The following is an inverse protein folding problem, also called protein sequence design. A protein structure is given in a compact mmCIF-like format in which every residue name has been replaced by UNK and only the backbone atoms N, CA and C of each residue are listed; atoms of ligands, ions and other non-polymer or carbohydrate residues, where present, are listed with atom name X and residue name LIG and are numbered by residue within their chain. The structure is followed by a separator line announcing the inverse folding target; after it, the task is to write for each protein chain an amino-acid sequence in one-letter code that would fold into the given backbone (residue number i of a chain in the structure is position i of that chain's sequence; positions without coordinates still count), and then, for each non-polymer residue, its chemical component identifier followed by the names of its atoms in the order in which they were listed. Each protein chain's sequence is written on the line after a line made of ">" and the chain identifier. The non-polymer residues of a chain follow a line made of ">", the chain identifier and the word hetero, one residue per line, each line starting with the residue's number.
data_IF_419749609803
#
_entry.id   IF_419749609803
#
_cell.length_a   1.000
_cell.length_b   1.000
_cell.length_c   1.000
_cell.angle_alpha   90.00
_cell.angle_beta   90.00
_cell.angle_gamma   90.00
#
_symmetry.space_group_name_H-M   'P 1'
#
loop_
_entity.id
_entity.type
_entity.pdbx_description
1 polymer ?
#
# COMPACT_ATOMS: atom_id res chain seq x y z
N UNK A 1 -24.16 9.48 -10.30
CA UNK A 1 -23.42 9.13 -9.24
C UNK A 1 -24.24 10.22 -8.18
N UNK A 2 -23.93 9.86 -6.94
CA UNK A 2 -24.45 10.96 -5.77
C UNK A 2 -23.21 10.74 -4.96
N UNK A 3 -23.06 11.71 -4.51
CA UNK A 3 -21.70 11.20 -3.67
C UNK A 3 -22.61 11.61 -2.04
N UNK A 4 -22.22 10.86 -1.01
CA UNK A 4 -22.16 10.66 0.15
C UNK A 4 -22.15 11.45 1.12
N UNK A 5 -22.81 12.07 2.28
CA UNK A 5 -22.41 12.91 2.96
C UNK A 5 -20.92 12.70 3.59
N UNK A 6 -20.99 11.81 3.99
CA UNK A 6 -19.66 10.96 4.76
C UNK A 6 -18.45 11.52 3.44
N UNK A 7 -18.50 10.80 2.45
CA UNK A 7 -17.63 11.50 1.00
C UNK A 7 -17.45 12.91 0.98
N UNK A 8 -18.61 14.04 1.31
CA UNK A 8 -18.76 15.11 0.97
C UNK A 8 -17.68 15.58 2.41
N UNK A 9 -18.00 15.26 3.35
CA UNK A 9 -17.42 15.40 5.15
C UNK A 9 -15.80 15.20 4.72
N UNK A 10 -15.44 14.27 4.26
CA UNK A 10 -14.05 13.54 3.94
C UNK A 10 -13.51 14.37 3.03
N UNK A 11 -14.02 14.74 1.72
CA UNK A 11 -13.46 15.72 0.91
C UNK A 11 -13.06 17.41 1.52
N UNK A 12 -14.42 17.76 2.00
CA UNK A 12 -14.68 18.78 3.09
C UNK A 12 -12.87 19.08 3.69
N UNK A 13 -12.87 17.97 4.75
CA UNK A 13 -11.71 17.90 5.58
C UNK A 13 -9.99 17.80 4.78
N UNK A 14 -10.18 17.07 3.90
CA UNK A 14 -9.13 17.10 2.99
C UNK A 14 -8.66 18.25 2.27
N UNK A 15 -9.44 18.58 1.45
CA UNK A 15 -9.21 20.53 0.83
C UNK A 15 -8.84 21.46 2.35
N UNK A 16 -9.48 21.40 3.40
CA UNK A 16 -8.68 22.15 4.41
C UNK A 16 -7.53 22.11 5.20
N UNK A 17 -7.27 20.56 5.30
CA UNK A 17 -6.21 20.54 5.50
C UNK A 17 -4.83 20.85 4.42
N UNK A 18 -5.31 20.36 3.20
CA UNK A 18 -4.70 20.76 1.89
C UNK A 18 -4.21 22.35 1.96
N UNK A 19 -5.59 22.92 1.96
CA UNK A 19 -5.12 24.67 1.98
C UNK A 19 -4.72 24.65 2.99
N UNK A 20 -4.34 24.54 4.10
CA UNK A 20 -3.55 25.02 5.73
C UNK A 20 -2.22 24.42 5.50
N UNK A 21 -2.14 23.00 5.13
CA UNK A 21 -0.70 23.01 4.50
C UNK A 21 0.07 23.55 3.84
N UNK A 22 -0.53 24.89 2.70
CA UNK A 22 0.12 25.02 1.86
C UNK A 22 -0.07 26.56 2.35
N UNK A 23 -0.56 27.02 3.52
CA UNK A 23 0.41 28.34 4.01
C UNK A 23 1.63 28.16 5.13
N UNK A 24 2.14 26.91 5.43
CA UNK A 24 3.29 26.22 5.80
C UNK A 24 4.32 26.43 4.69
N UNK A 25 5.72 27.39 5.17
CA UNK A 25 6.30 27.63 4.46
C UNK A 25 7.26 26.40 4.20
N UNK A 26 7.65 25.37 4.95
CA UNK A 26 8.32 24.50 5.24
C UNK A 26 7.41 23.30 4.15
N UNK A 27 6.55 22.86 4.56
CA UNK A 27 5.33 21.81 3.63
C UNK A 27 5.16 22.49 2.22
N UNK A 28 5.28 23.96 2.09
CA UNK A 28 5.39 24.35 0.34
C UNK A 28 6.81 23.68 -0.62
N UNK A 29 8.27 24.32 0.28
CA UNK A 29 9.04 23.59 -0.46
C UNK A 29 9.12 22.27 -0.27
N UNK A 30 8.89 21.65 0.74
CA UNK A 30 8.75 19.82 0.74
C UNK A 30 7.57 19.37 -0.61
N UNK A 31 6.59 20.08 -0.59
CA UNK A 31 5.60 19.88 -1.82
C UNK A 31 5.94 20.15 -2.96
N UNK A 32 6.63 20.79 -2.96
CA UNK A 32 7.16 21.43 -4.36
C UNK A 32 8.76 20.24 -4.45
N UNK A 33 9.22 19.58 -3.79
CA UNK A 33 10.76 18.50 -3.85
C UNK A 33 9.87 17.59 -3.88
N UNK A 34 8.85 17.04 -3.48
CA UNK A 34 7.51 16.25 -3.41
C UNK A 34 7.17 15.90 -4.94
N UNK A 35 6.67 17.01 -5.80
CA UNK A 35 5.99 17.01 -6.96
C UNK A 35 7.33 16.60 -7.96
N UNK A 36 8.50 17.73 -7.73
CA UNK A 36 9.75 17.35 -8.43
C UNK A 36 10.20 15.74 -8.72
N UNK A 37 10.00 15.21 -7.34
CA UNK A 37 10.47 13.51 -6.86
C UNK A 37 10.07 12.88 -7.78
N UNK A 38 8.27 12.53 -8.06
CA UNK A 38 6.98 11.88 -8.20
C UNK A 38 6.99 12.21 -9.51
N UNK A 39 7.91 13.17 -10.08
CA UNK A 39 7.78 13.36 -11.70
C UNK A 39 8.84 13.01 -12.39
N UNK A 40 9.73 11.86 -11.52
CA UNK A 40 11.14 11.70 -12.34
C UNK A 40 11.03 10.01 -12.85
N UNK A 41 11.39 10.33 -13.98
CA UNK A 41 11.03 8.82 -15.11
C UNK A 41 11.11 7.52 -14.00
N UNK A 42 12.09 7.53 -13.02
CA UNK A 42 12.15 6.35 -12.28
C UNK A 42 11.13 6.06 -11.24
N UNK A 43 10.13 7.50 -10.98
CA UNK A 43 8.77 6.53 -10.20
C UNK A 43 7.57 6.69 -11.34
N UNK A 44 7.47 7.72 -12.24
CA UNK A 44 6.55 7.43 -13.31
C UNK A 44 6.24 6.43 -13.64
N UNK A 45 7.64 5.65 -14.29
CA UNK A 45 7.64 4.36 -15.38
C UNK A 45 6.85 3.42 -14.90
N UNK A 46 7.37 2.57 -13.05
CA UNK A 46 6.51 2.08 -12.02
C UNK A 46 5.47 1.89 -12.01
N UNK A 47 4.69 3.37 -11.94
CA UNK A 47 3.41 4.02 -11.61
C UNK A 47 2.55 3.95 -12.58
N UNK A 48 3.36 4.43 -13.65
CA UNK A 48 1.75 4.19 -15.20
C UNK A 48 2.18 2.46 -15.31
N UNK A 49 3.61 2.07 -14.86
CA UNK A 49 2.85 0.35 -15.09
C UNK A 49 1.78 -0.02 -14.00
N UNK A 50 1.97 0.49 -13.07
CA UNK A 50 0.79 0.01 -11.88
C UNK A 50 -0.63 0.02 -12.45
N UNK A 51 -0.80 1.43 -12.84
CA UNK A 51 -1.94 1.42 -13.37
C UNK A 51 -2.07 0.83 -14.32
N UNK A 52 -1.08 0.74 -15.22
CA UNK A 52 -1.56 -0.13 -16.45
C UNK A 52 -2.61 -1.46 -15.99
N UNK A 53 -1.14 -2.12 -15.11
CA UNK A 53 -1.32 -3.36 -14.34
C UNK A 53 -3.05 -3.58 -14.14
N UNK A 54 -3.57 -2.56 -13.12
CA UNK A 54 -4.72 -2.38 -12.30
C UNK A 54 -5.89 -1.85 -13.89
N UNK A 55 -5.79 -1.24 -14.60
CA UNK A 55 -6.58 -1.46 -15.93
C UNK A 55 -6.79 -2.62 -16.65
N UNK A 56 -5.93 -3.70 -16.43
CA UNK A 56 -5.60 -4.63 -17.08
C UNK A 56 -6.71 -5.69 -16.37
N UNK A 57 -6.24 -5.76 -14.83
CA UNK A 57 -7.01 -6.63 -13.73
C UNK A 57 -8.39 -6.12 -13.75
N UNK A 58 -9.06 -4.83 -14.07
CA UNK A 58 -10.06 -4.39 -14.02
C UNK A 58 -10.93 -4.83 -15.21
N UNK A 59 -10.51 -4.83 -16.56
CA UNK A 59 -10.59 -5.52 -18.06
C UNK A 59 -10.74 -6.68 -17.82
N UNK A 60 -10.26 -7.81 -16.74
CA UNK A 60 -10.44 -9.23 -16.46
C UNK A 60 -11.56 -9.69 -15.62
N UNK A 61 -11.45 -8.70 -15.07
CA UNK A 61 -13.09 -8.98 -13.83
C UNK A 61 -13.80 -8.87 -14.58
N UNK A 62 -14.14 -7.40 -15.34
CA UNK A 62 -15.06 -7.24 -15.98
C UNK A 62 -15.67 -8.15 -16.95
N UNK A 63 -14.73 -8.58 -17.69
CA UNK A 63 -14.74 -9.69 -18.49
C UNK A 63 -15.76 -10.82 -18.05
N UNK A 64 -15.43 -11.37 -16.47
CA UNK A 64 -16.02 -12.38 -15.72
C UNK A 64 -17.52 -12.39 -14.93
N UNK A 65 -17.57 -10.45 -15.64
CA UNK A 65 -19.27 -10.45 -14.91
C UNK A 65 -18.38 -9.80 -13.11
N UNK A 66 -17.88 -9.71 -12.72
CA UNK A 66 -17.26 -9.37 -11.04
C UNK A 66 -16.88 -7.81 -11.14
N UNK A 67 -16.81 -7.02 -12.12
CA UNK A 67 -16.46 -5.64 -11.89
C UNK A 67 -17.19 -5.07 -13.16
N UNK A 68 -18.21 -3.62 -12.56
CA UNK A 68 -19.42 -3.14 -13.13
C UNK A 68 -18.96 -1.25 -13.25
N UNK A 69 -19.42 -0.70 -13.78
CA UNK A 69 -19.42 0.77 -13.69
C UNK A 69 -19.63 1.38 -12.37
N UNK A 70 -20.86 0.71 -11.50
CA UNK A 70 -20.69 0.94 -10.12
C UNK A 70 -19.44 1.29 -9.40
N UNK A 71 -18.68 0.04 -9.72
CA UNK A 71 -17.61 -0.03 -8.80
C UNK A 71 -16.48 1.03 -8.81
N UNK A 72 -16.39 1.70 -9.96
CA UNK A 72 -15.00 2.33 -10.37
C UNK A 72 -14.80 3.66 -9.58
N UNK A 73 -15.71 4.25 -8.25
CA UNK A 73 -15.64 4.79 -6.97
C UNK A 73 -14.94 4.24 -6.48
N UNK A 74 -15.28 3.15 -5.73
CA UNK A 74 -14.25 1.93 -4.82
C UNK A 74 -13.19 1.58 -5.22
N UNK A 75 -12.92 0.80 -6.28
CA UNK A 75 -11.62 0.92 -7.60
C UNK A 75 -10.93 2.15 -7.26
N UNK A 76 -11.19 3.63 -7.30
CA UNK A 76 -10.45 4.66 -7.58
C UNK A 76 -9.66 4.60 -6.42
N UNK A 77 -10.79 4.43 -4.89
CA UNK A 77 -10.54 4.73 -3.90
C UNK A 77 -9.42 3.84 -3.19
N UNK A 78 -9.26 2.33 -3.75
CA UNK A 78 -8.72 1.30 -3.21
C UNK A 78 -7.37 1.58 -3.85
N UNK A 79 -7.15 1.88 -5.27
CA UNK A 79 -6.33 2.51 -5.92
C UNK A 79 -5.19 3.58 -4.98
N UNK A 80 -6.02 4.70 -4.72
CA UNK A 80 -4.91 5.76 -3.98
C UNK A 80 -4.48 4.92 -2.52
N UNK A 81 -5.72 4.10 -2.00
CA UNK A 81 -5.26 3.95 -0.45
C UNK A 81 -4.19 2.81 -0.63
N UNK A 82 -4.74 1.55 -0.51
CA UNK A 82 -4.08 0.15 -0.93
C UNK A 82 -3.22 -0.18 -2.19
N UNK A 83 -3.40 0.69 -3.24
CA UNK A 83 -2.35 0.01 -4.46
C UNK A 83 -1.27 0.44 -4.51
N UNK A 84 -1.68 2.38 -4.14
CA UNK A 84 -0.55 2.86 -3.80
C UNK A 84 0.46 2.57 -2.04
N UNK A 85 -0.38 2.70 -1.23
CA UNK A 85 0.13 1.96 0.04
C UNK A 85 1.12 0.50 -0.38
N UNK A 86 0.84 -0.11 -0.38
CA UNK A 86 1.91 -1.67 -1.21
C UNK A 86 2.95 -1.18 -1.94
N UNK A 87 2.45 -0.32 -2.72
CA UNK A 87 3.82 0.79 -3.75
C UNK A 87 4.85 1.03 -3.28
N UNK A 88 4.49 1.94 -2.24
CA UNK A 88 5.59 2.20 -1.54
C UNK A 88 6.13 1.52 -0.72
N UNK A 89 5.28 0.44 -0.26
CA UNK A 89 5.81 -0.34 0.30
C UNK A 89 7.10 -1.69 0.32
N UNK A 90 6.54 -1.34 -1.40
CA UNK A 90 7.68 -2.90 -2.17
C UNK A 90 8.80 -2.70 -2.10
N UNK A 91 9.12 -1.55 -1.63
CA UNK A 91 11.14 -1.55 -1.08
C UNK A 91 11.44 -2.60 -0.25
N UNK A 92 10.36 -2.76 1.06
CA UNK A 92 10.85 -3.50 2.12
C UNK A 92 10.40 -5.30 2.31
N UNK A 93 9.87 -5.56 0.84
CA UNK A 93 9.54 -6.88 0.79
C UNK A 93 10.40 -7.70 0.22
N UNK A 94 11.56 -7.05 0.25
CA UNK A 94 13.08 -8.12 -0.14
C UNK A 94 12.79 -8.67 1.55
N UNK A 95 13.09 -7.88 2.38
CA UNK A 95 13.59 -8.01 3.82
C UNK A 95 12.39 -8.95 4.77
N UNK A 96 11.07 -8.98 4.57
CA UNK A 96 10.00 -9.79 4.94
C UNK A 96 9.28 -10.64 4.25
N UNK A 97 9.94 -11.96 4.69
CA UNK A 97 9.30 -13.26 4.11
C UNK A 97 7.50 -12.86 4.68
N UNK A 98 7.36 -12.55 5.36
CA UNK A 98 5.86 -12.48 5.69
C UNK A 98 5.21 -10.85 5.45
N UNK A 99 6.07 -10.00 4.22
CA UNK A 99 5.58 -8.99 4.02
C UNK A 99 4.36 -9.49 3.06
N UNK A 100 4.29 -10.45 1.92
CA UNK A 100 3.04 -10.26 1.45
C UNK A 100 1.05 -11.00 1.82
N UNK A 101 1.80 -11.95 3.28
CA UNK A 101 0.86 -12.03 3.70
C UNK A 101 0.33 -11.24 4.43
N UNK A 102 1.26 -10.33 5.50
CA UNK A 102 0.72 -9.27 5.87
C UNK A 102 0.37 -8.37 5.06
N UNK A 103 0.61 -7.22 4.22
CA UNK A 103 0.27 -7.07 3.32
C UNK A 103 -1.46 -6.91 3.16
N UNK A 104 -1.32 -8.55 2.36
CA UNK A 104 -3.52 -9.14 2.85
C UNK A 104 -3.62 -8.82 3.66
N UNK A 105 -3.41 -9.48 5.09
CA UNK A 105 -4.58 -8.83 6.02
C UNK A 105 -4.35 -8.03 6.61
N UNK A 106 -3.59 -6.93 6.73
CA UNK A 106 -3.64 -5.79 6.53
C UNK A 106 -4.36 -4.73 5.60
N UNK A 107 -4.49 -4.92 4.41
CA UNK A 107 -5.16 -4.35 3.78
C UNK A 107 -6.37 -4.42 4.18
N UNK A 108 -6.82 -6.13 4.13
CA UNK A 108 -8.17 -6.47 4.16
C UNK A 108 -8.61 -5.62 5.23
N UNK A 109 -8.14 -5.58 6.48
CA UNK A 109 -8.60 -4.95 7.93
C UNK A 109 -9.01 -3.70 7.22
N UNK A 110 -8.02 -3.09 6.82
CA UNK A 110 -8.09 -1.21 6.35
C UNK A 110 -9.19 -1.15 5.11
N UNK A 111 -9.40 -1.87 4.06
CA UNK A 111 -10.34 -2.15 2.87
C UNK A 111 -11.98 -2.04 3.62
N UNK A 112 -11.90 -3.16 4.65
CA UNK A 112 -13.12 -3.90 5.33
C UNK A 112 -13.68 -2.86 6.12
N UNK A 113 -12.66 -2.16 6.70
CA UNK A 113 -13.29 -0.84 7.40
C UNK A 113 -13.62 0.67 6.98
N UNK A 114 -13.15 0.99 6.04
CA UNK A 114 -13.31 1.97 4.75
C UNK A 114 -14.43 1.55 4.52
N UNK A 115 -14.43 0.84 3.88
CA UNK A 115 -15.59 0.03 2.84
C UNK A 115 -17.08 -0.14 3.76
N UNK A 116 -16.77 -0.35 5.45
CA UNK A 116 -17.91 -0.50 5.54
C UNK A 116 -18.44 0.75 6.79
N UNK A 117 -17.03 1.84 6.85
CA UNK A 117 -17.45 3.24 6.58
C UNK A 117 -18.32 3.55 5.46
N UNK A 118 -17.53 3.61 4.23
CA UNK A 118 -18.41 4.05 3.00
C UNK A 118 -19.78 4.02 2.83
N UNK A 119 -19.91 2.41 2.75
CA UNK A 119 -21.29 2.33 2.17
C UNK A 119 -22.12 1.66 3.63
N UNK A 120 -21.60 2.53 4.88
CA UNK A 120 -22.43 2.27 6.15
C UNK A 120 -23.53 3.52 5.63
N UNK A 121 -24.68 3.09 6.50
CA UNK A 121 -25.81 4.71 6.07
C UNK A 121 -25.06 6.45 6.91
N UNK A 122 -25.68 6.64 6.21
CA UNK A 122 -24.22 8.03 6.47
C UNK A 122 -25.48 9.25 7.19
N UNK A 123 -24.65 9.59 8.25
CA UNK A 123 -25.18 10.85 9.03
C UNK A 123 -25.93 11.75 8.19
N UNK A 124 -26.48 12.96 8.80
CA UNK A 124 -26.95 13.82 8.44
C UNK A 124 -25.08 14.51 7.95
N UNK A 125 -25.07 15.43 7.08
CA UNK A 125 -24.01 16.20 6.78
C UNK A 125 -22.98 17.05 7.86
N UNK A 126 -23.69 17.65 8.62
CA UNK A 126 -23.30 18.30 10.24
C UNK A 126 -22.72 17.30 11.31
N UNK A 127 -23.40 16.39 11.43
CA UNK A 127 -22.82 15.09 12.06
C UNK A 127 -21.30 14.79 11.52
N UNK A 128 -21.54 14.23 9.92
CA UNK A 128 -20.30 13.74 9.54
C UNK A 128 -18.97 14.88 9.70
N UNK A 129 -19.43 16.10 9.42
CA UNK A 129 -18.13 16.96 9.58
C UNK A 129 -17.66 16.90 10.68
N UNK A 130 -18.47 16.81 11.93
CA UNK A 130 -17.85 16.36 13.46
C UNK A 130 -17.44 14.71 13.75
N UNK A 131 -17.87 14.33 12.95
CA UNK A 131 -17.24 12.79 13.17
C UNK A 131 -16.25 12.64 12.52
N UNK A 132 -16.14 12.90 11.43
CA UNK A 132 -14.50 12.44 10.55
C UNK A 132 -13.43 12.73 11.12
N UNK A 133 -13.44 13.97 12.26
CA UNK A 133 -12.28 14.79 12.30
C UNK A 133 -11.72 13.88 13.77
N UNK A 134 -12.89 13.83 14.44
CA UNK A 134 -13.02 13.06 15.79
C UNK A 134 -12.61 11.44 15.69
N UNK A 135 -12.36 10.81 14.63
CA UNK A 135 -12.16 9.14 14.00
C UNK A 135 -10.52 9.35 13.96
N UNK A 136 -10.50 10.25 12.60
CA UNK A 136 -9.18 10.75 12.42
C UNK A 136 -8.08 10.92 13.34
N UNK A 137 -8.33 12.08 14.69
CA UNK A 137 -7.53 12.28 15.59
C UNK A 137 -7.23 11.14 16.55
N UNK A 138 -8.32 10.50 16.72
CA UNK A 138 -8.33 9.05 17.63
C UNK A 138 -7.50 8.32 16.94
N UNK A 139 -7.44 8.14 15.50
CA UNK A 139 -6.43 7.68 14.95
C UNK A 139 -5.18 7.52 14.51
N UNK A 140 -4.93 8.64 14.72
CA UNK A 140 -3.60 9.57 14.72
C UNK A 140 -3.06 9.75 16.12
N UNK A 141 -3.42 10.11 17.41
CA UNK A 141 -3.21 9.60 18.32
C UNK A 141 -2.48 7.89 18.88
N UNK A 142 -3.51 7.08 18.22
CA UNK A 142 -3.18 5.88 17.98
C UNK A 142 -1.46 5.15 17.89
N UNK A 143 -1.77 6.20 16.74
CA UNK A 143 -0.18 5.64 15.74
C UNK A 143 0.79 6.30 16.04
N UNK A 144 0.95 7.76 16.79
CA UNK A 144 1.45 8.66 17.11
C UNK A 144 2.38 8.24 18.25
N UNK A 145 1.32 7.42 19.28
CA UNK A 145 1.61 6.98 20.67
C UNK A 145 2.40 5.80 20.80
N UNK A 146 2.26 4.61 19.08
CA UNK A 146 3.12 3.65 18.85
C UNK A 146 4.69 3.62 18.57
N UNK A 147 4.50 5.15 17.77
CA UNK A 147 6.01 5.38 17.25
C UNK A 147 6.78 6.10 18.33
N UNK A 148 6.03 6.51 19.39
CA UNK A 148 7.29 6.91 20.51
C UNK A 148 7.68 6.21 21.60
N UNK A 149 7.08 5.22 21.60
CA UNK A 149 7.48 4.29 22.79
C UNK A 149 8.10 4.60 24.29
N UNK A 150 7.30 6.26 24.82
CA UNK A 150 7.60 6.80 25.63
C UNK A 150 6.63 6.03 27.19
N UNK A 151 7.01 6.15 28.09
CA UNK A 151 6.06 5.63 29.40
C UNK A 151 4.74 6.37 29.53
N UNK A 152 3.66 6.10 29.80
CA UNK A 152 2.86 6.35 29.49
C UNK A 152 1.67 6.64 28.48
N UNK A 153 2.38 6.79 27.19
CA UNK A 153 1.77 6.16 26.02
C UNK A 153 0.80 4.91 25.96
N UNK A 154 1.25 3.73 26.65
CA UNK A 154 0.38 2.49 26.55
C UNK A 154 -0.69 2.53 27.25
N UNK A 155 -1.26 3.62 27.77
CA UNK A 155 -2.45 4.05 28.53
C UNK A 155 -3.41 4.53 27.54
N UNK A 156 -2.81 5.62 27.16
CA UNK A 156 -3.36 6.57 25.70
C UNK A 156 -3.91 5.60 24.66
N UNK A 157 -2.63 4.84 24.01
CA UNK A 157 -2.77 3.49 23.15
C UNK A 157 -4.05 2.64 23.67
N UNK A 158 -3.96 2.53 24.84
CA UNK A 158 -5.06 1.44 25.12
C UNK A 158 -6.53 2.08 25.34
N UNK A 159 -6.26 3.19 25.90
CA UNK A 159 -7.64 3.90 25.96
C UNK A 159 -8.32 4.75 24.63
N UNK A 160 -7.50 4.52 23.46
CA UNK A 160 -7.77 5.20 21.95
C UNK A 160 -8.07 3.94 21.11
N UNK A 161 -7.27 2.77 21.42
CA UNK A 161 -7.67 1.28 20.98
C UNK A 161 -9.33 1.06 21.42
N UNK A 162 -9.42 1.05 22.81
CA UNK A 162 -10.66 0.61 23.57
C UNK A 162 -12.08 1.18 22.67
N UNK A 163 -11.48 2.52 22.45
CA UNK A 163 -12.89 3.56 22.31
C UNK A 163 -13.03 3.40 20.78
N UNK A 164 -11.80 3.32 19.86
CA UNK A 164 -12.00 2.96 18.92
C UNK A 164 -12.63 1.41 18.55
N UNK A 165 -12.45 0.90 19.35
CA UNK A 165 -13.29 -0.69 19.20
C UNK A 165 -14.24 -1.03 19.77
N UNK A 166 -15.22 -0.18 20.85
CA UNK A 166 -16.78 0.20 20.90
C UNK A 166 -16.96 1.08 19.96
N UNK A 167 -16.42 1.86 19.18
CA UNK A 167 -17.21 2.66 18.15
C UNK A 167 -17.24 1.34 16.74
N UNK A 168 -16.07 0.61 17.08
CA UNK A 168 -16.29 -0.25 15.56
C UNK A 168 -17.58 -1.26 15.78
N UNK A 169 -17.74 -2.11 17.30
CA UNK A 169 -18.98 -2.29 17.50
C UNK A 169 -20.03 -1.94 17.76
N UNK A 170 -20.45 -0.78 17.75
CA UNK A 170 -21.33 -0.26 17.52
C UNK A 170 -21.95 -0.07 16.43
N UNK A 171 -20.90 -0.44 15.36
CA UNK A 171 -20.99 0.42 14.05
C UNK A 171 -21.57 -1.22 13.58
N UNK A 172 -20.85 -2.28 13.78
CA UNK A 172 -20.77 -3.45 13.66
C UNK A 172 -22.19 -4.14 14.33
N UNK A 173 -22.81 -3.51 15.31
CA UNK A 173 -23.95 -3.82 15.83
C UNK A 173 -24.90 -3.66 15.40
N UNK A 174 -25.13 -2.03 14.71
CA UNK A 174 -26.26 -1.44 14.11
C UNK A 174 -25.98 -1.78 12.62
N UNK A 175 -25.49 -2.34 12.01
CA UNK A 175 -25.23 -2.83 10.63
C UNK A 175 -25.93 -4.06 11.16
N UNK A 176 -25.63 -5.08 11.60
CA UNK A 176 -26.26 -6.31 11.95
C UNK A 176 -27.70 -6.13 11.81
N UNK A 177 -28.07 -5.23 13.07
CA UNK A 177 -29.49 -4.84 13.51
C UNK A 177 -30.45 -4.71 12.08
N UNK A 178 -29.34 -3.93 10.98
CA UNK A 178 -30.62 -3.24 9.98
C UNK A 178 -30.54 -4.06 9.01
N UNK A 179 -29.28 -4.94 8.88
CA UNK A 179 -29.22 -5.80 7.94
C UNK A 179 -30.44 -7.46 8.02
N UNK A 180 -30.53 -7.76 9.43
CA UNK A 180 -31.54 -8.13 9.78
C UNK A 180 -32.75 -8.04 9.71
N UNK A 181 -32.77 -5.92 9.55
CA UNK A 181 -34.35 -5.40 9.37
C UNK A 181 -34.47 -5.59 7.91
N UNK A 182 -33.94 -5.42 7.05
CA UNK A 182 -34.35 -5.27 5.62
C UNK A 182 -33.40 -6.18 4.80
N UNK A 183 -33.37 -7.55 5.61
CA UNK A 183 -33.10 -8.80 4.41
C UNK A 183 -32.60 -8.92 2.35
N UNK A 184 -33.91 -8.48 1.89
CA UNK A 184 -33.74 -8.43 0.60
C UNK A 184 -33.44 -7.16 0.11
N UNK A 185 -33.46 -6.05 0.80
CA UNK A 185 -32.50 -5.20 -0.16
C UNK A 185 -31.06 -5.34 0.12
N UNK A 186 -30.86 -5.46 1.25
CA UNK A 186 -29.00 -5.29 2.33
C UNK A 186 -28.58 -6.69 0.86
N UNK A 187 -28.98 -7.98 0.88
CA UNK A 187 -28.19 -9.15 0.09
C UNK A 187 -28.53 -9.20 -1.55
N UNK A 188 -28.03 -7.87 -2.18
CA UNK A 188 -28.56 -7.78 -3.63
C UNK A 188 -26.33 -8.60 -3.82
N UNK A 189 -26.20 -9.27 -4.58
CA UNK A 189 -25.14 -10.21 -5.25
C UNK A 189 -24.61 -8.93 -5.90
N UNK A 190 -25.03 -8.02 -6.01
CA UNK A 190 -23.92 -6.86 -6.34
C UNK A 190 -23.07 -6.43 -5.19
N UNK A 191 -24.01 -6.30 -3.92
CA UNK A 191 -23.61 -5.48 -2.34
C UNK A 191 -22.43 -6.33 -2.37
N UNK A 192 -22.70 -8.23 -2.55
CA UNK A 192 -21.21 -9.15 -1.95
C UNK A 192 -20.34 -9.07 -2.92
N UNK A 193 -20.09 -8.38 -3.98
CA UNK A 193 -18.99 -8.19 -5.49
C UNK A 193 -18.42 -7.37 -4.58
N UNK A 194 -19.49 -6.19 -4.64
CA UNK A 194 -18.80 -4.87 -4.57
C UNK A 194 -17.87 -4.63 -2.74
N UNK A 195 -18.06 -5.57 -1.90
CA UNK A 195 -17.93 -5.73 -0.59
C UNK A 195 -16.20 -6.67 -0.80
N UNK A 196 -16.34 -7.80 -1.67
CA UNK A 196 -15.30 -8.70 -1.77
C UNK A 196 -14.16 -8.26 -2.93
N UNK A 197 -14.96 -7.19 -3.72
CA UNK A 197 -13.85 -6.41 -5.08
C UNK A 197 -12.59 -6.29 -4.64
N UNK A 198 -12.49 -5.25 -3.54
CA UNK A 198 -11.14 -4.86 -3.15
C UNK A 198 -9.89 -6.20 -2.60
N UNK A 199 -10.61 -7.33 -1.86
CA UNK A 199 -9.85 -8.32 -1.95
C UNK A 199 -9.63 -9.16 -2.71
N UNK A 200 -10.19 -9.20 -3.63
CA UNK A 200 -9.72 -9.81 -5.13
C UNK A 200 -8.58 -8.76 -6.10
N UNK A 201 -8.80 -7.55 -5.89
CA UNK A 201 -7.74 -7.01 -6.60
C UNK A 201 -6.69 -6.45 -5.92
N UNK A 202 -6.84 -6.60 -4.64
CA UNK A 202 -5.20 -6.58 -4.12
C UNK A 202 -4.67 -8.02 -3.96
N UNK A 203 -5.57 -8.80 -4.12
CA UNK A 203 -4.83 -10.33 -4.50
C UNK A 203 -4.14 -10.34 -5.70
N UNK A 204 -4.95 -9.85 -6.97
CA UNK A 204 -4.21 -9.33 -8.36
C UNK A 204 -3.20 -8.66 -8.31
N UNK A 205 -3.20 -7.60 -7.32
CA UNK A 205 -1.93 -6.60 -7.43
C UNK A 205 -0.82 -6.98 -6.79
N UNK A 206 -0.65 -8.41 -6.04
CA UNK A 206 0.53 -9.10 -5.60
C UNK A 206 1.80 -9.27 -6.38
N UNK A 207 1.37 -10.42 -7.37
CA UNK A 207 2.23 -9.98 -8.14
C UNK A 207 3.12 -9.32 -9.15
N UNK A 208 2.13 -8.12 -9.35
CA UNK A 208 2.77 -6.98 -9.57
C UNK A 208 3.71 -6.29 -8.74
N UNK A 209 3.68 -6.69 -7.32
CA UNK A 209 4.08 -5.77 -6.21
C UNK A 209 5.44 -6.79 -5.96
N UNK A 210 5.65 -7.88 -6.61
CA UNK A 210 6.62 -8.77 -6.15
C UNK A 210 7.55 -8.23 -7.24
N UNK A 211 6.95 -8.48 -8.69
CA UNK A 211 7.74 -7.62 -9.46
C UNK A 211 8.77 -6.95 -9.29
N UNK A 212 7.94 -5.88 -9.15
CA UNK A 212 8.56 -4.34 -8.69
C UNK A 212 9.38 -4.52 -7.39
N UNK A 213 9.43 -5.24 -6.39
CA UNK A 213 10.20 -5.61 -5.38
C UNK A 213 11.36 -6.21 -5.95
N UNK A 214 11.47 -7.19 -6.49
CA UNK A 214 12.17 -8.04 -7.40
C UNK A 214 13.28 -6.80 -8.43
N UNK A 215 12.62 -6.12 -9.02
CA UNK A 215 13.40 -5.02 -9.93
C UNK A 215 14.39 -4.18 -9.16
N UNK A 216 13.62 -3.53 -7.81
CA UNK A 216 14.36 -2.63 -6.96
C UNK A 216 15.66 -3.10 -6.60
N UNK A 217 15.56 -4.18 -6.04
CA UNK A 217 16.49 -5.07 -5.53
C UNK A 217 17.47 -5.60 -6.57
N UNK A 218 17.03 -5.87 -7.70
CA UNK A 218 18.44 -6.07 -8.72
C UNK A 218 18.78 -4.25 -8.80
N UNK A 219 18.11 -3.46 -9.29
CA UNK A 219 18.71 -2.30 -9.74
C UNK A 219 19.59 -1.93 -8.61
N UNK A 220 19.35 -1.92 -7.37
CA UNK A 220 20.11 -1.79 -5.67
C UNK A 220 21.20 -2.59 -5.97
N UNK A 221 21.29 -3.51 -6.39
CA UNK A 221 22.42 -4.19 -6.55
C UNK A 221 23.27 -3.85 -8.12
N UNK A 222 22.87 -4.01 -8.68
CA UNK A 222 23.73 -3.69 -10.20
C UNK A 222 24.51 -2.58 -9.98
N UNK A 223 23.75 -1.14 -9.55
CA UNK A 223 24.22 -0.03 -9.23
C UNK A 223 25.89 0.11 -8.05
N UNK A 224 25.38 -1.07 -7.41
CA UNK A 224 26.09 -1.00 -6.22
C UNK A 224 27.58 -1.98 -7.01
N UNK A 225 27.07 -3.01 -7.92
CA UNK A 225 28.63 -3.84 -8.53
C UNK A 225 28.76 -2.35 -9.31
N UNK A 226 28.59 -1.87 -10.32
CA UNK A 226 29.23 -0.79 -11.19
C UNK A 226 29.85 0.32 -10.44
N UNK A 227 29.72 0.48 -9.20
CA UNK A 227 30.02 1.30 -8.34
C UNK A 227 31.13 1.10 -7.77
N UNK A 228 31.37 -0.55 -7.50
CA UNK A 228 32.38 -0.77 -6.79
C UNK A 228 33.37 -1.63 -8.09
N UNK A 229 33.07 -1.99 -9.46
CA UNK A 229 34.01 -2.69 -10.42
C UNK A 229 33.86 -2.06 -11.93
N UNK A 230 34.65 -1.08 -11.71
CA UNK A 230 35.42 0.21 -12.70
C UNK A 230 35.49 -0.77 -14.03
N UNK A 231 35.75 -2.09 -14.04
CA UNK A 231 35.71 -2.53 -15.25
C UNK A 231 34.35 -3.06 -15.51
N UNK A 232 33.82 -2.14 -17.39
CA UNK A 232 32.31 -2.53 -17.55
C UNK A 232 32.25 -3.88 -17.80
N UNK A 233 33.10 -4.80 -18.64
CA UNK A 233 32.74 -6.44 -18.93
C UNK A 233 32.87 -6.80 -17.64
N UNK A 234 33.53 -6.62 -16.67
CA UNK A 234 33.01 -7.74 -15.14
C UNK A 234 32.16 -7.30 -14.64
N UNK A 235 31.51 -6.30 -14.54
CA UNK A 235 30.58 -5.45 -14.30
C UNK A 235 29.05 -6.53 -14.96
N UNK A 236 28.92 -6.38 -16.31
CA UNK A 236 28.01 -6.83 -16.97
C UNK A 236 28.29 -8.63 -17.11
N UNK A 237 28.77 -9.15 -17.18
CA UNK A 237 29.44 -10.10 -16.24
C UNK A 237 28.66 -10.94 -14.94
N UNK A 238 28.81 -9.96 -14.10
CA UNK A 238 28.31 -10.60 -12.76
C UNK A 238 26.77 -10.13 -12.70
N UNK A 239 26.81 -8.99 -13.17
CA UNK A 239 24.96 -8.40 -13.50
C UNK A 239 24.47 -9.84 -13.88
N UNK A 240 24.82 -10.33 -15.35
CA UNK A 240 23.95 -11.83 -15.68
C UNK A 240 24.45 -12.83 -14.83
N UNK A 241 25.20 -13.34 -14.13
CA UNK A 241 25.53 -14.37 -13.39
C UNK A 241 24.42 -14.17 -12.02
N UNK A 242 24.51 -12.99 -11.48
CA UNK A 242 23.63 -13.03 -10.33
C UNK A 242 21.95 -12.81 -10.89
N UNK A 243 21.78 -12.36 -12.05
CA UNK A 243 20.47 -12.47 -12.75
C UNK A 243 19.93 -14.18 -12.91
N UNK A 244 20.99 -15.02 -13.61
CA UNK A 244 21.04 -16.39 -13.93
C UNK A 244 20.57 -17.05 -12.50
N UNK A 245 21.78 -16.45 -11.39
CA UNK A 245 21.58 -17.94 -10.58
C UNK A 245 20.21 -17.26 -8.99
N UNK A 246 20.34 -16.08 -9.34
CA UNK A 246 18.83 -15.71 -8.07
C UNK A 246 17.93 -15.59 -8.47
N UNK A 247 17.72 -15.64 -10.05
CA UNK A 247 16.36 -15.69 -10.72
C UNK A 247 15.32 -14.83 -10.26
N UNK A 248 14.10 -15.09 -10.10
CA UNK A 248 13.04 -14.75 -9.65
C UNK A 248 12.82 -14.67 -8.07
N UNK A 249 13.47 -15.13 -7.12
CA UNK A 249 13.37 -16.07 -6.00
C UNK A 249 14.22 -14.23 -5.43
N UNK A 250 12.72 -13.45 -4.69
CA UNK A 250 13.00 -12.27 -4.01
C UNK A 250 14.09 -12.25 -2.86
N UNK A 251 13.97 -13.49 -1.92
CA UNK A 251 14.50 -13.46 -0.37
C UNK A 251 15.37 -13.56 -0.57
N UNK A 252 16.40 -14.90 -1.38
CA UNK A 252 17.45 -14.73 -1.59
C UNK A 252 18.32 -13.69 -2.52
N UNK A 253 17.71 -13.29 -3.19
CA UNK A 253 18.46 -11.94 -4.15
C UNK A 253 18.84 -10.43 -2.88
N UNK A 254 17.86 -10.32 -1.98
CA UNK A 254 18.02 -9.64 -1.07
C UNK A 254 18.78 -9.80 0.31
N UNK A 255 18.98 -11.29 0.30
CA UNK A 255 19.74 -11.87 1.06
C UNK A 255 21.39 -11.84 0.38
N UNK A 256 21.31 -11.71 -0.50
CA UNK A 256 22.72 -11.39 -1.37
C UNK A 256 22.74 -10.26 -1.42
N UNK A 257 22.22 -8.96 -1.59
CA UNK A 257 22.15 -7.99 -1.94
C UNK A 257 22.58 -7.24 -0.46
N UNK A 258 22.43 -7.30 0.49
CA UNK A 258 22.76 -6.86 2.35
C UNK A 258 23.95 -7.40 2.22
N UNK A 259 24.44 -8.41 1.78
CA UNK A 259 26.15 -9.40 1.97
C UNK A 259 26.99 -8.72 0.80
N UNK A 260 26.75 -8.71 0.01
CA UNK A 260 27.39 -7.96 -1.34
C UNK A 260 27.60 -6.32 -1.18
N UNK A 261 27.28 -5.66 -0.08
CA UNK A 261 27.34 -4.18 -0.05
C UNK A 261 28.77 -4.14 0.63
N UNK A 262 29.54 -5.24 1.13
CA UNK A 262 30.65 -4.96 1.86
C UNK A 262 31.75 -5.61 1.01
N UNK A 263 31.50 -6.52 -0.22
CA UNK A 263 32.73 -6.77 -0.88
C UNK A 263 32.86 -6.45 -2.35
N UNK A 264 34.05 -5.75 -2.02
CA UNK A 264 35.47 -5.30 -2.95
C UNK A 264 35.48 -6.89 -3.85
N UNK A 265 34.79 -6.76 -5.22
CA UNK A 265 35.46 -7.59 -6.41
C UNK A 265 36.42 -7.09 -7.04
N UNK A 266 37.86 -7.96 -6.48
CA UNK A 266 38.87 -7.60 -7.91
C UNK A 266 39.23 -8.74 -9.07
N UNK A 267 38.16 -9.89 -8.52
CA UNK A 267 38.66 -11.31 -9.50
C UNK A 267 37.43 -11.80 -10.25
N UNK A 268 37.60 -12.33 -10.98
CA UNK A 268 36.61 -13.01 -11.79
C UNK A 268 35.95 -14.49 -11.18
N UNK A 269 36.93 -15.25 -10.51
CA UNK A 269 36.51 -16.52 -10.23
C UNK A 269 36.53 -16.16 -8.65
N UNK A 270 36.36 -15.35 -7.96
CA UNK A 270 36.36 -14.92 -6.36
C UNK A 270 34.86 -14.90 -6.26
N UNK A 271 34.14 -14.05 -7.78
CA UNK A 271 33.03 -13.11 -7.86
C UNK A 271 32.04 -14.83 -7.95
N UNK A 272 32.02 -15.71 -8.82
CA UNK A 272 31.81 -16.80 -9.40
C UNK A 272 31.40 -17.63 -8.21
N UNK A 273 32.87 -17.94 -7.42
CA UNK A 273 32.41 -18.79 -6.39
C UNK A 273 31.50 -18.42 -5.12
N UNK A 274 31.75 -16.95 -4.83
CA UNK A 274 31.11 -16.64 -4.22
C UNK A 274 28.96 -16.14 -4.38
N UNK A 275 28.97 -16.06 -5.87
CA UNK A 275 27.55 -16.62 -6.15
C UNK A 275 26.99 -17.74 -5.70
N UNK A 276 28.01 -18.15 -6.26
CA UNK A 276 27.27 -20.12 -5.67
C UNK A 276 27.20 -20.24 -4.72
N UNK A 277 28.02 -19.58 -3.99
CA UNK A 277 28.04 -20.06 -2.78
C UNK A 277 26.97 -19.62 -1.52
N UNK A 278 26.41 -18.21 -2.40
CA UNK A 278 25.64 -16.96 -1.25
C UNK A 278 24.20 -17.10 -1.82
N UNK A 279 23.66 -18.01 -3.56
CA UNK A 279 22.04 -18.51 -3.58
C UNK A 279 21.93 -19.98 -3.91
N UNK A 280 22.37 -20.29 -3.16
CA UNK A 280 22.38 -21.69 -2.69
C UNK A 280 21.43 -21.84 -1.01
#
# INVERSE_FOLDING_TARGET
>A
MTFNNREIAVAFWLAVIFIWSLTKKDVRSSFSALLKTLFTWKIVLPLTGMLAYIALCIALLARANFWHWSNFKDTLLWTIGSAFGLFLRSNEAGGDEKFFRSAVYENLKFVAMLEFVVNMYTFPLWVEIVFVPLVALMVLINEYAKWKEEEGFDKVRSFSAGLLGIIGIGVLAFTIRQVVGDLREFATTQMLFDLVLPFVLTSFLLPFIYMMALLIQYETLFMRIDFFTPDKSLSRYAKLKVFLSCNFHLYRLHRFSRKAGVLKFRDKDELIERIQSLCK
#
